data_IF_639378948540
#
_entry.id   IF_639378948540
#
_cell.length_a   1.000
_cell.length_b   1.000
_cell.length_c   1.000
_cell.angle_alpha   90.00
_cell.angle_beta   90.00
_cell.angle_gamma   90.00
#
_symmetry.space_group_name_H-M   'P 1'
#
loop_
_entity.id
_entity.type
_entity.pdbx_description
1 polymer ?
#
# COMPACT_ATOMS: atom_id res chain seq x y z
N UNK A 1 -14.18 1.32 -0.09
CA UNK A 1 -12.71 0.87 1.18
C UNK A 1 -12.93 2.12 2.02
N UNK A 2 -13.03 2.04 3.45
CA UNK A 2 -12.58 2.96 4.44
C UNK A 2 -11.30 2.76 4.55
N UNK A 3 -11.12 4.14 6.06
CA UNK A 3 -9.65 4.41 6.26
C UNK A 3 -9.48 3.50 7.12
N UNK A 4 -9.76 2.30 7.62
CA UNK A 4 -9.45 1.44 8.62
C UNK A 4 -9.10 0.30 7.21
N UNK A 5 -9.94 0.19 6.33
CA UNK A 5 -9.59 -1.07 5.50
C UNK A 5 -8.43 -0.96 4.81
N UNK A 6 -7.95 0.60 4.22
CA UNK A 6 -6.30 0.78 3.99
C UNK A 6 -5.79 0.30 4.94
N UNK A 7 -5.42 0.51 6.05
CA UNK A 7 -4.55 0.51 6.92
C UNK A 7 -4.19 -0.91 6.97
N UNK A 8 -5.32 -1.83 7.26
CA UNK A 8 -4.87 -3.18 7.44
C UNK A 8 -4.34 -3.70 5.91
N UNK A 9 -5.00 -3.46 4.84
CA UNK A 9 -4.31 -3.73 3.51
C UNK A 9 -2.63 -2.70 3.37
N UNK A 10 -2.26 -2.02 3.93
CA UNK A 10 -0.93 -1.47 4.12
C UNK A 10 -0.26 -2.52 4.66
N UNK A 11 -0.78 -2.54 5.46
CA UNK A 11 0.03 -3.39 6.86
C UNK A 11 0.42 -5.03 6.35
N UNK A 12 -0.56 -5.46 5.65
CA UNK A 12 -0.91 -6.82 5.03
C UNK A 12 0.29 -6.81 3.87
N UNK A 13 0.79 -5.35 3.08
CA UNK A 13 1.29 -6.10 2.10
C UNK A 13 2.98 -5.06 2.43
N UNK A 14 2.76 -4.75 3.42
CA UNK A 14 4.01 -4.27 4.33
C UNK A 14 4.28 -2.44 3.85
N UNK A 15 3.33 -1.65 3.33
CA UNK A 15 3.95 -0.72 2.46
C UNK A 15 3.05 0.77 3.82
N UNK A 16 3.89 1.60 3.51
CA UNK A 16 3.86 2.47 4.39
C UNK A 16 2.90 3.35 3.79
N UNK A 17 2.13 4.13 4.61
CA UNK A 17 1.20 5.25 4.63
C UNK A 17 1.80 6.73 3.10
N UNK A 18 3.27 7.02 4.14
CA UNK A 18 4.32 7.55 3.21
C UNK A 18 4.69 6.73 1.40
N UNK A 19 4.80 5.65 1.48
CA UNK A 19 5.36 4.95 0.52
C UNK A 19 3.97 5.40 -0.40
N UNK A 20 2.55 5.04 -0.53
CA UNK A 20 1.41 4.95 -1.14
C UNK A 20 1.52 6.67 -1.48
N UNK A 21 1.53 7.59 -0.41
CA UNK A 21 1.21 9.62 -0.73
C UNK A 21 2.47 9.68 -1.64
N UNK A 22 3.52 8.98 -1.76
CA UNK A 22 4.12 9.40 -2.70
C UNK A 22 3.63 8.83 -4.48
N UNK A 23 3.72 7.65 -4.37
CA UNK A 23 3.17 7.04 -5.30
C UNK A 23 2.05 7.47 -6.09
N UNK A 24 1.24 8.40 -5.02
CA UNK A 24 -0.17 8.89 -5.77
C UNK A 24 -0.06 10.60 -5.99
N UNK A 25 1.40 11.12 -5.60
CA UNK A 25 1.63 12.51 -5.66
C UNK A 25 1.12 12.87 -4.49
N UNK A 26 0.87 12.47 -3.77
CA UNK A 26 0.00 13.46 -2.56
C UNK A 26 0.84 13.10 -1.26
N UNK A 27 0.38 14.30 -0.26
CA UNK A 27 1.06 14.67 0.72
C UNK A 27 0.59 13.57 1.94
N UNK A 28 1.87 12.84 2.56
CA UNK A 28 1.56 12.07 3.58
C UNK A 28 0.26 12.18 4.61
N UNK A 29 -0.39 13.41 5.45
CA UNK A 29 -1.10 13.85 6.00
C UNK A 29 -2.36 13.49 5.55
N UNK A 30 -2.38 13.47 4.16
CA UNK A 30 -3.91 13.31 3.20
C UNK A 30 -4.10 12.03 3.71
N UNK A 31 -3.06 10.83 3.27
CA UNK A 31 -3.68 9.48 3.57
C UNK A 31 -3.44 9.23 4.87
N UNK A 32 -3.28 9.88 6.00
CA UNK A 32 -3.45 9.88 7.49
C UNK A 32 -4.62 10.25 7.70
N UNK A 33 -5.29 11.45 7.33
CA UNK A 33 -6.46 11.66 7.58
C UNK A 33 -7.81 10.69 6.89
N UNK A 34 -7.17 10.12 5.52
CA UNK A 34 -8.22 9.61 5.43
C UNK A 34 -8.58 7.98 6.23
N UNK A 35 -7.20 7.33 6.46
CA UNK A 35 -7.18 5.95 7.96
C UNK A 35 -7.82 6.38 8.74
N UNK A 36 -8.18 7.96 9.50
CA UNK A 36 -8.49 8.21 10.90
C UNK A 36 -10.17 8.63 10.52
N UNK A 37 -10.44 8.71 9.10
CA UNK A 37 -11.95 8.63 8.72
C UNK A 37 -11.80 10.27 8.91
N UNK A 38 -11.11 11.54 8.81
CA UNK A 38 -11.14 12.66 9.25
C UNK A 38 -11.38 13.28 7.25
N UNK A 39 -11.09 12.70 6.42
CA UNK A 39 -10.89 12.65 5.20
C UNK A 39 -11.81 11.86 3.99
N UNK A 40 -12.77 12.10 3.38
CA UNK A 40 -13.41 11.68 2.87
C UNK A 40 -12.52 11.63 1.28
N UNK A 41 -13.07 10.58 0.64
CA UNK A 41 -12.25 10.62 -0.37
C UNK A 41 -13.34 9.52 -1.64
N UNK A 42 -13.26 9.97 -2.89
CA UNK A 42 -14.05 9.81 -4.17
C UNK A 42 -14.02 8.73 -4.83
N UNK A 43 -14.87 7.65 -5.37
CA UNK A 43 -15.01 6.49 -5.94
C UNK A 43 -13.66 6.37 -6.67
N UNK A 44 -13.47 7.57 -7.54
CA UNK A 44 -12.55 7.14 -8.73
C UNK A 44 -10.86 7.21 -7.59
N UNK A 45 -10.62 7.86 -6.46
CA UNK A 45 -9.60 8.08 -5.75
C UNK A 45 -9.47 6.89 -5.01
N UNK A 46 -10.81 6.18 -4.67
CA UNK A 46 -10.65 4.50 -4.32
C UNK A 46 -9.73 3.49 -5.39
N UNK A 47 -10.42 3.79 -6.30
CA UNK A 47 -9.61 3.42 -7.11
C UNK A 47 -7.99 3.00 -7.35
N UNK A 48 -7.89 4.55 -7.69
CA UNK A 48 -6.03 4.58 -7.94
C UNK A 48 -5.53 4.03 -6.65
N UNK A 49 -6.22 4.12 -5.27
CA UNK A 49 -5.44 3.40 -4.17
C UNK A 49 -5.15 2.01 -4.29
N UNK A 50 -6.25 1.15 -4.37
CA UNK A 50 -6.28 0.26 -5.12
C UNK A 50 -5.47 -0.34 -5.97
N UNK A 51 -4.99 0.71 -7.16
CA UNK A 51 -4.10 0.53 -8.16
C UNK A 51 -2.67 0.72 -7.43
N UNK A 52 -2.19 1.81 -6.85
CA UNK A 52 -1.29 1.92 -6.21
C UNK A 52 -0.94 1.05 -5.57
N UNK A 53 -1.27 0.39 -4.58
CA UNK A 53 -1.19 -0.84 -3.72
C UNK A 53 -0.90 -2.13 -4.40
N UNK A 54 -1.26 -2.30 -5.53
CA UNK A 54 -0.97 -3.40 -6.11
C UNK A 54 0.35 -3.26 -6.81
N UNK A 55 0.51 -2.46 -6.98
CA UNK A 55 2.14 -1.68 -7.87
C UNK A 55 2.73 -1.86 -7.03
N UNK A 56 3.11 -0.95 -5.51
CA UNK A 56 3.44 -1.39 -4.65
C UNK A 56 3.89 -2.56 -4.17
N UNK A 57 3.22 -3.26 -3.81
CA UNK A 57 3.09 -4.71 -3.88
C UNK A 57 4.25 -5.70 -4.62
N UNK A 58 3.79 -5.59 -5.78
CA UNK A 58 5.08 -6.46 -6.43
C UNK A 58 5.93 -5.87 -6.81
N UNK A 59 6.73 -4.49 -6.46
CA UNK A 59 7.73 -4.12 -6.45
C UNK A 59 8.11 -4.60 -5.66
N UNK A 60 7.80 -4.78 -3.86
CA UNK A 60 8.33 -5.34 -3.18
C UNK A 60 8.62 -6.64 -3.06
N UNK A 61 7.92 -7.91 -3.73
CA UNK A 61 7.99 -9.10 -4.43
C UNK A 61 8.91 -8.88 -5.30
N UNK A 62 9.31 -8.49 -6.33
CA UNK A 62 10.46 -8.68 -7.15
C UNK A 62 11.86 -8.51 -6.22
N UNK A 63 12.25 -7.87 -5.46
CA UNK A 63 13.42 -7.30 -4.32
C UNK A 63 13.56 -8.71 -3.96
N UNK A 64 12.96 -9.93 -3.73
CA UNK A 64 13.40 -11.63 -3.40
C UNK A 64 14.09 -12.38 -3.83
N UNK A 65 15.54 -12.30 -3.55
CA UNK A 65 16.07 -12.73 -4.82
C UNK A 65 15.50 -14.42 -4.57
N UNK A 66 15.93 -15.26 -6.18
CA UNK A 66 15.27 -15.98 -5.85
C UNK A 66 16.03 -17.82 -5.30
N UNK A 67 17.07 -16.66 -4.37
CA UNK A 67 18.37 -18.19 -3.80
C UNK A 67 17.18 -18.51 -2.79
N UNK A 68 16.34 -17.57 -1.68
CA UNK A 68 15.48 -17.96 -0.69
C UNK A 68 14.90 -19.33 -0.67
N UNK A 69 14.53 -19.77 -2.13
CA UNK A 69 13.40 -21.11 -2.63
C UNK A 69 14.21 -22.21 -2.24
N UNK A 70 15.88 -22.21 -2.41
CA UNK A 70 16.24 -23.60 -2.62
C UNK A 70 16.74 -24.40 -0.79
N UNK A 71 16.96 -23.23 -0.06
CA UNK A 71 17.22 -23.39 1.50
C UNK A 71 16.47 -24.11 2.20
N UNK A 72 15.48 -25.03 1.72
CA UNK A 72 14.50 -25.23 1.91
C UNK A 72 14.57 -27.16 1.91
N UNK A 73 15.33 -27.79 1.07
CA UNK A 73 15.44 -28.96 0.07
C UNK A 73 16.60 -29.74 0.70
N UNK A 74 17.79 -29.07 1.49
CA UNK A 74 19.18 -29.27 1.76
C UNK A 74 19.61 -29.96 2.96
#
# INVERSE_FOLDING_TARGET
MTGEELLVELHRRGVKQKELADKLGLTHPMISYYVRGRLTITPDREKEIRQALEELSVEKRSVRPPEAREALSA
#
